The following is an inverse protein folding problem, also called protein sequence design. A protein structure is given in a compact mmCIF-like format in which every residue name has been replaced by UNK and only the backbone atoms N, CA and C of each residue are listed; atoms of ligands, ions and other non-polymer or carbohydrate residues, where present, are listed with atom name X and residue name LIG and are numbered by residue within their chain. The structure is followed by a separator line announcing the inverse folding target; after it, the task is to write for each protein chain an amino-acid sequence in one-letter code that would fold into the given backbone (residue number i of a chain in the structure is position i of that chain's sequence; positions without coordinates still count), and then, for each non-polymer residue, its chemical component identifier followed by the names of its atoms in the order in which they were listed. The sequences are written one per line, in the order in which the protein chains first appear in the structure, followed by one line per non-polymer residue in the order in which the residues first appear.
data_IF_865842277814
#
_entry.id   IF_865842277814
#
_cell.length_a   1.000
_cell.length_b   1.000
_cell.length_c   1.000
_cell.angle_alpha   90.00
_cell.angle_beta   90.00
_cell.angle_gamma   90.00
#
_symmetry.space_group_name_H-M   'P 1'
#
loop_
_entity.id
_entity.type
_entity.pdbx_description
1 polymer ?
#
# COMPACT_ATOMS: atom_id res chain seq x y z
N UNK A 1 8.86 -17.24 -11.24
CA UNK A 1 9.01 -17.22 -12.79
C UNK A 1 10.03 -18.11 -13.06
N UNK A 2 11.05 -18.52 -12.95
CA UNK A 2 11.83 -19.28 -13.97
C UNK A 2 11.41 -20.84 -13.44
N UNK A 3 11.51 -21.45 -12.33
CA UNK A 3 10.39 -22.38 -12.04
C UNK A 3 9.14 -22.46 -12.38
N UNK A 4 8.23 -21.59 -12.55
CA UNK A 4 7.40 -21.92 -13.33
C UNK A 4 7.14 -22.77 -15.00
N UNK A 5 8.09 -21.72 -15.41
CA UNK A 5 8.85 -21.66 -16.42
C UNK A 5 8.87 -23.21 -16.93
N UNK A 6 10.37 -23.36 -16.22
CA UNK A 6 10.49 -24.89 -15.79
C UNK A 6 9.50 -26.28 -15.86
N UNK A 7 8.87 -25.88 -15.41
CA UNK A 7 7.93 -27.07 -14.32
C UNK A 7 6.69 -27.17 -15.04
N UNK A 8 6.29 -25.88 -15.53
CA UNK A 8 4.81 -25.94 -16.48
C UNK A 8 4.42 -24.88 -17.44
N UNK A 9 5.70 -24.55 -18.33
CA UNK A 9 6.27 -24.19 -19.75
C UNK A 9 5.47 -23.18 -19.44
N UNK A 10 5.02 -22.55 -18.49
CA UNK A 10 4.12 -20.79 -18.46
C UNK A 10 4.89 -20.03 -16.99
N UNK A 11 6.04 -18.64 -17.89
CA UNK A 11 6.59 -18.07 -16.51
C UNK A 11 5.62 -17.34 -15.88
N UNK A 12 4.21 -17.21 -16.72
CA UNK A 12 3.39 -15.76 -16.20
C UNK A 12 2.06 -16.68 -15.45
N UNK A 13 2.10 -17.89 -15.19
CA UNK A 13 0.80 -18.75 -14.55
C UNK A 13 0.71 -17.90 -13.39
N UNK A 14 0.96 -17.51 -12.47
CA UNK A 14 0.90 -16.46 -11.39
C UNK A 14 0.10 -15.21 -11.18
N UNK A 15 0.35 -14.44 -12.52
CA UNK A 15 -0.34 -13.45 -12.69
C UNK A 15 -1.44 -13.77 -13.40
N UNK A 16 -2.11 -15.14 -14.36
CA UNK A 16 -2.93 -15.50 -14.99
C UNK A 16 -3.63 -16.43 -13.95
N UNK A 17 -2.98 -16.80 -12.77
CA UNK A 17 -4.73 -16.99 -11.45
C UNK A 17 -5.11 -15.76 -11.34
N UNK A 18 -3.73 -15.30 -10.68
CA UNK A 18 -4.43 -13.43 -9.89
C UNK A 18 -5.47 -13.07 -11.12
N UNK A 19 -5.42 -13.02 -11.87
CA UNK A 19 -6.12 -12.39 -12.99
C UNK A 19 -7.80 -12.91 -12.99
N UNK A 20 -7.77 -14.50 -12.74
CA UNK A 20 -9.09 -15.20 -12.40
C UNK A 20 -9.76 -15.04 -11.47
N UNK A 21 -8.96 -15.76 -10.44
CA UNK A 21 -8.86 -16.02 -9.33
C UNK A 21 -9.65 -14.79 -8.03
N UNK A 22 -8.47 -13.61 -8.36
CA UNK A 22 -8.78 -12.61 -7.65
C UNK A 22 -8.76 -10.91 -8.23
N UNK A 23 -9.48 -11.50 -9.93
CA UNK A 23 -9.69 -10.64 -10.63
C UNK A 23 -8.84 -9.25 -10.59
N UNK A 24 -7.63 -9.76 -10.19
CA UNK A 24 -6.37 -8.93 -9.93
C UNK A 24 -5.60 -8.46 -11.42
N UNK A 25 -5.96 -8.10 -12.45
CA UNK A 25 -5.22 -8.36 -13.40
C UNK A 25 -4.75 -6.49 -13.90
N UNK A 26 -3.61 -6.46 -14.52
CA UNK A 26 -2.91 -5.15 -15.10
C UNK A 26 -4.01 -4.14 -15.78
N UNK A 27 -4.04 -3.18 -15.36
CA UNK A 27 -5.36 -2.15 -15.96
C UNK A 27 -4.67 -0.47 -15.33
N UNK A 28 -4.54 -0.08 -16.06
CA UNK A 28 -3.97 1.95 -15.83
C UNK A 28 -4.34 2.09 -14.87
N UNK A 29 -3.33 2.75 -14.37
CA UNK A 29 -3.32 3.08 -12.79
C UNK A 29 -4.19 4.55 -12.81
N UNK A 30 -4.99 5.06 -13.12
CA UNK A 30 -6.55 6.07 -12.67
C UNK A 30 -7.66 5.08 -12.68
N UNK A 31 -7.42 4.16 -13.19
CA UNK A 31 -8.33 2.86 -13.12
C UNK A 31 -8.31 2.54 -11.45
N UNK A 32 -7.38 2.09 -10.80
CA UNK A 32 -7.27 1.92 -9.73
C UNK A 32 -7.86 2.93 -8.71
N UNK A 33 -7.26 4.64 -8.88
CA UNK A 33 -7.44 5.87 -8.33
C UNK A 33 -9.49 6.31 -8.15
N UNK A 34 -9.83 5.82 -9.58
CA UNK A 34 -11.15 5.97 -9.40
C UNK A 34 -12.08 4.73 -8.41
N UNK A 35 -11.33 3.19 -9.10
CA UNK A 35 -12.40 2.30 -7.91
C UNK A 35 -12.07 2.68 -6.51
N UNK A 36 -10.78 3.14 -5.92
CA UNK A 36 -10.93 3.25 -4.77
C UNK A 36 -11.57 4.12 -3.88
N UNK A 37 -11.80 5.67 -5.09
CA UNK A 37 -12.47 6.97 -4.54
C UNK A 37 -14.12 6.24 -4.76
N UNK A 38 -14.28 5.34 -5.65
CA UNK A 38 -15.50 5.23 -5.67
C UNK A 38 -16.04 4.64 -4.68
N UNK A 39 -15.15 3.46 -4.16
CA UNK A 39 -15.28 2.63 -2.67
C UNK A 39 -15.45 3.07 -1.57
N UNK A 40 -14.76 4.77 -1.17
CA UNK A 40 -15.40 5.75 -0.41
C UNK A 40 -16.96 6.18 -0.26
N UNK A 41 -17.36 5.92 -1.26
CA UNK A 41 -19.12 6.30 -1.49
C UNK A 41 -19.89 5.57 -1.46
N UNK A 42 -19.36 4.25 -1.69
CA UNK A 42 -20.68 3.08 -1.24
C UNK A 42 -20.13 2.57 0.37
N UNK A 43 -21.62 2.53 1.03
CA UNK A 43 -21.53 2.00 2.40
C UNK A 43 -21.07 0.79 2.43
N UNK A 44 -20.25 -0.02 3.45
CA UNK A 44 -20.30 -1.14 3.24
C UNK A 44 -19.03 -1.76 4.28
N UNK A 45 -18.65 -2.60 5.27
CA UNK A 45 -18.01 -3.07 6.16
C UNK A 45 -16.65 -2.46 6.10
N UNK A 46 -16.22 -3.01 4.32
CA UNK A 46 -14.79 -1.79 4.50
C UNK A 46 -14.44 -0.79 4.15
N UNK A 47 -15.88 0.06 4.56
CA UNK A 47 -15.36 1.75 4.18
C UNK A 47 -14.29 2.44 4.73
N UNK A 48 -14.06 1.72 6.32
CA UNK A 48 -13.00 2.44 6.99
C UNK A 48 -11.57 2.18 6.94
N UNK A 49 -11.40 1.00 6.20
CA UNK A 49 -10.43 0.02 5.37
C UNK A 49 -9.87 1.01 4.43
N UNK A 50 -11.20 0.94 3.78
CA UNK A 50 -10.72 1.92 1.93
C UNK A 50 -9.98 3.49 2.24
N UNK A 51 -10.95 4.03 3.26
CA UNK A 51 -10.56 5.35 3.92
C UNK A 51 -9.14 5.55 4.34
N UNK A 52 -8.15 4.62 4.82
CA UNK A 52 -7.16 4.09 5.23
C UNK A 52 -6.40 4.07 4.09
N UNK A 53 -6.81 3.04 3.34
CA UNK A 53 -5.31 2.41 1.96
C UNK A 53 -5.74 3.97 1.20
N UNK A 54 -6.70 4.81 0.89
CA UNK A 54 -6.81 5.56 -0.17
C UNK A 54 -5.93 6.95 0.41
N UNK A 55 -5.73 7.45 1.96
CA UNK A 55 -5.59 8.03 2.78
C UNK A 55 -3.93 7.86 2.77
N UNK A 56 -3.41 6.77 2.85
CA UNK A 56 -2.25 6.22 2.96
C UNK A 56 -1.34 6.25 1.11
N UNK A 57 -2.23 6.38 0.28
CA UNK A 57 -1.57 6.52 -0.93
C UNK A 57 -1.33 7.98 -1.16
N UNK A 58 -2.48 8.92 -0.74
CA UNK A 58 -2.27 10.53 -0.74
C UNK A 58 -1.10 10.37 -0.29
N UNK A 59 -1.31 10.51 0.76
CA UNK A 59 0.03 10.92 2.16
C UNK A 59 1.37 10.61 1.40
N UNK A 60 1.57 9.33 0.80
CA UNK A 60 2.92 9.17 0.17
C UNK A 60 3.33 9.99 -0.90
N UNK A 61 2.08 10.36 -1.73
CA UNK A 61 1.91 10.82 -2.85
C UNK A 61 2.65 12.39 -2.99
N UNK A 62 1.75 12.42 -1.90
CA UNK A 62 2.10 14.50 -1.02
C UNK A 62 3.98 14.48 -0.55
N UNK A 63 3.76 13.66 0.37
CA UNK A 63 5.19 13.61 0.76
C UNK A 63 6.01 13.65 -0.31
N UNK A 64 5.80 13.10 -1.03
CA UNK A 64 7.50 12.58 -2.36
C UNK A 64 7.49 13.31 -2.97
N UNK A 65 6.06 14.44 -3.57
CA UNK A 65 5.76 15.28 -4.40
C UNK A 65 5.80 16.98 -3.66
N UNK A 66 5.72 17.15 -2.81
CA UNK A 66 6.16 18.29 -1.98
C UNK A 66 7.31 18.38 -1.56
N UNK A 67 8.69 17.31 -1.45
CA UNK A 67 9.90 17.20 -1.47
C UNK A 67 10.33 16.48 -2.54
N UNK A 68 9.96 16.54 -3.45
CA UNK A 68 11.15 15.88 -4.82
C UNK A 68 12.15 16.41 -5.14
N UNK A 69 12.11 17.70 -4.84
CA UNK A 69 13.71 18.38 -4.90
C UNK A 69 14.85 18.31 -3.57
N UNK A 70 14.18 17.42 -2.56
CA UNK A 70 15.38 17.34 -1.61
C UNK A 70 15.86 15.33 -2.00
N UNK A 71 15.76 15.28 -2.71
CA UNK A 71 15.91 13.48 -3.01
C UNK A 71 16.88 13.99 -4.53
N UNK A 72 17.55 12.82 -4.64
CA UNK A 72 18.54 12.77 -5.99
C UNK A 72 17.72 11.92 -6.96
N UNK A 73 17.66 12.63 -8.07
CA UNK A 73 16.56 11.83 -9.45
C UNK A 73 16.09 10.44 -9.15
N UNK A 74 16.97 9.76 -9.30
CA UNK A 74 17.33 8.11 -9.58
C UNK A 74 15.98 7.63 -8.22
N UNK A 75 15.74 8.21 -6.80
CA UNK A 75 15.20 7.88 -5.73
C UNK A 75 14.18 7.87 -5.71
N UNK A 76 14.04 9.78 -6.01
CA UNK A 76 12.58 9.74 -6.35
C UNK A 76 11.70 9.59 -7.84
N UNK A 77 12.21 8.56 -8.97
CA UNK A 77 11.94 8.12 -9.79
C UNK A 77 11.85 6.55 -9.57
N UNK A 78 12.22 5.94 -8.27
CA UNK A 78 11.98 4.61 -7.75
C UNK A 78 11.30 4.53 -7.01
N UNK A 79 10.81 5.74 -5.89
CA UNK A 79 9.76 5.78 -5.12
C UNK A 79 8.14 6.00 -5.86
N UNK A 80 8.68 6.89 -7.22
CA UNK A 80 7.46 7.29 -8.16
C UNK A 80 6.50 5.57 -8.52
N UNK A 81 7.92 5.21 -9.06
CA UNK A 81 7.16 4.20 -9.67
C UNK A 81 6.64 2.65 -8.45
N UNK A 82 7.35 2.68 -7.36
CA UNK A 82 6.61 1.93 -6.67
C UNK A 82 5.49 2.46 -5.39
N UNK A 83 5.09 3.66 -6.08
CA UNK A 83 4.09 4.55 -5.28
C UNK A 83 2.51 4.12 -6.24
N UNK A 84 2.72 4.06 -7.70
CA UNK A 84 2.08 4.15 -8.98
C UNK A 84 1.78 2.66 -9.00
N UNK A 85 2.94 1.90 -8.82
CA UNK A 85 2.73 0.38 -9.47
C UNK A 85 1.54 -1.01 -8.94
N UNK A 86 1.36 -0.27 -7.50
CA UNK A 86 0.06 -0.72 -6.78
C UNK A 86 -1.21 -0.64 -7.38
N UNK A 87 -1.56 1.01 -8.12
CA UNK A 87 -2.54 1.56 -8.94
C UNK A 87 -3.13 0.42 -10.11
N UNK A 88 -2.14 -0.27 -10.88
CA UNK A 88 -2.18 -1.01 -11.65
C UNK A 88 -2.53 -2.53 -11.55
N UNK A 89 -2.58 -2.89 -9.97
CA UNK A 89 -3.52 -3.81 -9.97
C UNK A 89 -4.69 -4.08 -8.78
N UNK A 90 -5.53 -3.22 -9.09
CA UNK A 90 -6.47 -3.06 -8.32
C UNK A 90 -7.20 -4.42 -7.55
N UNK A 91 -7.58 -5.02 -6.66
CA UNK A 91 -8.49 -6.06 -6.12
C UNK A 91 -9.74 -5.72 -6.40
N UNK A 92 -10.62 -6.01 -6.79
CA UNK A 92 -12.34 -6.08 -7.27
C UNK A 92 -12.49 -4.48 -7.29
N UNK A 93 -13.83 -4.27 -6.66
CA UNK A 93 -14.08 -3.30 -6.95
C UNK A 93 -14.47 -2.71 -5.21
N UNK A 94 -14.38 -3.48 -4.85
CA UNK A 94 -14.97 -3.27 -3.29
C UNK A 94 -13.34 -2.89 -2.40
N UNK A 95 -12.54 -3.27 -2.35
CA UNK A 95 -11.71 -3.14 -1.86
C UNK A 95 -10.38 -2.67 -2.63
N UNK A 96 -10.35 -1.89 -3.71
CA UNK A 96 -9.58 -2.09 -5.13
C UNK A 96 -7.96 -1.89 -4.73
N UNK A 97 -7.52 -0.87 -3.42
CA UNK A 97 -6.19 -0.80 -2.80
C UNK A 97 -5.66 -1.28 -1.63
N UNK A 98 -6.59 -2.80 -1.63
CA UNK A 98 -6.11 -3.36 -0.40
C UNK A 98 -4.36 -3.60 -0.12
N UNK A 99 -4.03 -3.07 1.22
CA UNK A 99 -2.52 -3.33 1.53
C UNK A 99 -1.94 -1.98 0.81
N UNK A 100 -2.44 -1.21 0.29
CA UNK A 100 -1.67 -0.13 -0.10
C UNK A 100 -0.36 0.60 1.24
N UNK A 101 -1.47 0.54 2.77
CA UNK A 101 -0.08 1.27 3.80
C UNK A 101 0.93 0.31 3.82
N UNK A 102 0.69 -0.97 3.72
CA UNK A 102 1.87 -2.09 3.60
C UNK A 102 3.32 -1.36 2.60
N UNK A 103 2.48 -1.51 1.45
CA UNK A 103 3.54 -1.35 0.08
C UNK A 103 3.60 -0.08 0.58
N UNK A 104 3.27 1.32 0.92
CA UNK A 104 3.33 2.47 1.28
C UNK A 104 5.17 2.42 2.35
N UNK A 105 5.16 1.69 3.19
CA UNK A 105 5.95 1.36 4.21
C UNK A 105 7.17 1.17 3.98
N UNK A 106 7.27 0.30 2.94
CA UNK A 106 8.32 -0.42 2.09
C UNK A 106 9.09 1.04 1.24
N UNK A 107 8.50 1.76 1.42
CA UNK A 107 8.73 2.87 0.08
C UNK A 107 9.38 4.11 0.49
N UNK A 108 11.00 3.38 0.98
CA UNK A 108 11.71 3.83 1.90
C UNK A 108 12.38 5.31 1.25
N UNK A 109 12.50 5.96 0.41
CA UNK A 109 12.73 7.60 0.25
C UNK A 109 11.90 8.33 0.36
N UNK A 110 10.20 7.92 0.86
CA UNK A 110 9.09 8.47 1.78
C UNK A 110 9.34 8.66 2.79
N UNK A 111 9.86 7.40 3.29
CA UNK A 111 9.86 7.03 5.42
C UNK A 111 11.15 8.30 5.13
N UNK A 112 12.34 8.41 4.54
CA UNK A 112 13.59 9.08 4.92
C UNK A 112 13.25 10.66 5.21
N UNK A 113 12.35 10.88 3.43
CA UNK A 113 11.76 12.52 3.24
C UNK A 113 11.04 12.98 4.95
N UNK A 114 10.00 11.93 5.39
CA UNK A 114 9.66 12.53 6.73
C UNK A 114 10.15 12.02 7.91
N UNK A 115 10.99 11.36 8.09
CA UNK A 115 12.20 11.26 9.12
C UNK A 115 13.17 12.58 9.01
N UNK A 116 13.14 13.26 8.08
CA UNK A 116 13.78 14.77 7.81
C UNK A 116 13.34 15.56 8.24
N UNK A 117 11.70 15.67 9.02
CA UNK A 117 11.09 17.02 9.17
C UNK A 117 11.33 17.12 11.24
N UNK A 118 12.63 16.24 11.70
CA UNK A 118 13.28 16.60 12.87
C UNK A 118 12.28 16.85 13.99
N UNK A 119 11.08 16.43 14.09
CA UNK A 119 10.53 16.98 15.28
C UNK A 119 9.66 15.70 16.09
N UNK A 120 10.89 15.58 17.35
CA UNK A 120 10.77 14.62 18.08
C UNK A 120 9.74 14.19 18.93
N UNK A 121 8.65 14.98 19.38
CA UNK A 121 7.73 14.82 19.74
C UNK A 121 6.95 14.30 19.15
N UNK A 122 6.82 14.24 17.80
CA UNK A 122 5.91 13.34 16.47
C UNK A 122 6.28 12.48 16.88
N UNK A 123 7.83 11.79 16.57
CA UNK A 123 8.43 10.65 16.82
C UNK A 123 7.82 9.84 18.10
N UNK A 124 8.10 10.61 19.21
CA UNK A 124 7.86 9.63 20.63
C UNK A 124 6.35 9.53 20.71
N UNK A 125 5.61 10.29 19.85
CA UNK A 125 4.33 9.99 19.53
C UNK A 125 3.70 9.07 18.91
N UNK A 126 4.49 8.70 17.92
CA UNK A 126 4.37 7.96 16.77
C UNK A 126 4.50 6.68 17.27
N UNK A 127 6.04 6.35 18.25
CA UNK A 127 6.47 5.79 18.73
C UNK A 127 5.71 4.93 19.80
N UNK A 128 4.99 5.77 20.46
CA UNK A 128 4.11 5.34 21.90
C UNK A 128 2.94 4.72 20.82
N UNK A 129 2.05 5.35 19.97
CA UNK A 129 0.87 4.54 19.75
C UNK A 129 1.36 3.89 18.91
N UNK A 130 2.30 3.92 17.89
CA UNK A 130 2.61 2.25 17.07
C UNK A 130 3.00 1.19 18.04
N UNK A 131 3.61 1.20 19.42
CA UNK A 131 3.97 0.26 20.21
C UNK A 131 2.47 -0.26 21.03
N UNK A 132 1.69 0.42 21.65
CA UNK A 132 0.62 0.69 22.03
C UNK A 132 -0.59 -0.57 21.02
N UNK A 133 -0.48 -0.06 19.39
CA UNK A 133 -1.17 -0.94 18.48
C UNK A 133 -0.52 -2.01 18.61
N UNK A 134 0.87 -2.14 18.65
CA UNK A 134 1.54 -3.42 18.25
C UNK A 134 1.58 -4.36 19.34
N UNK A 135 1.71 -4.00 20.87
CA UNK A 135 0.73 -4.53 22.37
C UNK A 135 -0.44 -5.35 21.66
N UNK A 136 -1.20 -4.58 21.56
CA UNK A 136 -2.40 -5.03 21.40
C UNK A 136 -3.21 -5.58 20.46
N UNK A 137 -2.56 -6.06 19.12
CA UNK A 137 -2.59 -6.91 18.25
C UNK A 137 -2.02 -8.18 18.86
N UNK A 138 -0.76 -7.85 19.38
CA UNK A 138 -0.42 -9.23 19.83
C UNK A 138 -1.25 -9.86 21.03
N UNK A 139 -1.74 -9.19 21.52
CA UNK A 139 -2.37 -9.66 23.12
C UNK A 139 -4.14 -10.11 21.64
N UNK A 140 -4.24 -9.50 20.73
CA UNK A 140 -5.59 -10.46 19.95
C UNK A 140 -4.92 -11.55 19.66
N UNK A 141 -4.14 -11.53 19.15
CA UNK A 141 -3.52 -12.74 18.17
C UNK A 141 -3.20 -13.33 19.57
N UNK A 142 -2.76 -13.66 20.45
CA UNK A 142 -2.60 -14.72 21.52
C UNK A 142 -3.96 -15.22 22.12
N UNK A 143 -4.98 -14.35 22.40
CA UNK A 143 -6.53 -15.02 22.29
C UNK A 143 -7.28 -15.27 21.21
N UNK A 144 -6.48 -15.95 20.40
CA UNK A 144 -7.30 -16.51 19.10
C UNK A 144 -8.20 -15.49 18.10
N UNK A 145 -8.09 -14.03 18.52
CA UNK A 145 -8.77 -13.25 17.52
C UNK A 145 -7.73 -13.32 16.24
N UNK A 146 -8.04 -13.04 15.26
CA UNK A 146 -7.53 -13.32 13.90
C UNK A 146 -8.25 -11.35 13.45
N UNK A 147 -6.92 -10.61 13.23
CA UNK A 147 -7.23 -9.26 12.98
C UNK A 147 -6.21 -9.25 12.00
N UNK A 148 -6.79 -9.00 10.74
CA UNK A 148 -5.70 -8.39 9.66
C UNK A 148 -6.59 -7.62 8.64
#
# INVERSE_FOLDING_TARGET
MGYLWYAKGDPLLFSKAEAVDWNRAFRYPWVGIHDALHALFVPGPLQISNAINISSFFVSAIILGSNWKRLPLHYALFAMVLIIFPLCYPIGTIDALSAIPRYMLIVFPVVIISASWKQQRLATLCLAVSLALFTFNVMLFICHYWVA
#
